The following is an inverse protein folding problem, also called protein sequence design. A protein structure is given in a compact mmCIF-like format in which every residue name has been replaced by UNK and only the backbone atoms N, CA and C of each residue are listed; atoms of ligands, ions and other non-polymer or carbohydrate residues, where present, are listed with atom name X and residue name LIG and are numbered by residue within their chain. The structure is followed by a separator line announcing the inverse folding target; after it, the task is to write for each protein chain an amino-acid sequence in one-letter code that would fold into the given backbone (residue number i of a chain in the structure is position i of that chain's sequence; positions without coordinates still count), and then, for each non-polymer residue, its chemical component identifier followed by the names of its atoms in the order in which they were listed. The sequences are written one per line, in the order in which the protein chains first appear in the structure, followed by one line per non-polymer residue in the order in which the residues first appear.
data_IF_018639899719
#
_entry.id   IF_018639899719
#
_cell.length_a   1.000
_cell.length_b   1.000
_cell.length_c   1.000
_cell.angle_alpha   90.00
_cell.angle_beta   90.00
_cell.angle_gamma   90.00
#
_symmetry.space_group_name_H-M   'P 1'
#
loop_
_entity.id
_entity.type
_entity.pdbx_description
1 polymer ?
#
# COMPACT_ATOMS: atom_id res chain seq x y z
N UNK A 1 -91.56 5.05 -22.25
CA UNK A 1 -92.59 4.06 -22.72
C UNK A 1 -92.11 2.35 -22.23
N UNK A 2 -92.52 2.09 -21.12
CA UNK A 2 -93.48 1.09 -20.41
C UNK A 2 -92.49 0.20 -20.85
N UNK A 3 -92.26 -0.91 -19.99
CA UNK A 3 -93.01 -1.97 -19.15
C UNK A 3 -92.20 -2.86 -18.18
N UNK A 4 -92.48 -2.84 -17.28
CA UNK A 4 -92.20 -4.48 -16.24
C UNK A 4 -93.51 -5.35 -16.66
N UNK A 5 -93.01 -6.74 -16.06
CA UNK A 5 -93.09 -7.14 -14.83
C UNK A 5 -91.97 -8.87 -14.75
N UNK A 6 -92.01 -8.23 -13.44
CA UNK A 6 -91.77 -9.97 -12.80
C UNK A 6 -91.90 -11.29 -13.20
N UNK A 7 -91.42 -11.67 -11.66
CA UNK A 7 -91.63 -13.44 -10.85
C UNK A 7 -90.54 -13.75 -10.16
N UNK A 8 -90.94 -13.70 -8.95
CA UNK A 8 -90.76 -14.45 -7.58
C UNK A 8 -90.11 -16.08 -8.00
N UNK A 9 -89.52 -16.27 -6.93
CA UNK A 9 -89.76 -16.79 -5.91
C UNK A 9 -88.75 -17.68 -4.50
N UNK A 10 -88.85 -17.64 -3.27
CA UNK A 10 -88.19 -18.06 -2.37
C UNK A 10 -88.73 -18.85 -2.10
N UNK A 11 -88.19 -20.22 -1.67
CA UNK A 11 -87.32 -20.03 -0.27
C UNK A 11 -86.58 -21.01 0.32
N UNK A 12 -86.07 -21.11 1.98
CA UNK A 12 -85.59 -22.14 2.48
C UNK A 12 -84.54 -21.45 3.11
N UNK A 13 -84.56 -20.90 4.71
CA UNK A 13 -83.85 -20.55 5.41
C UNK A 13 -83.14 -21.93 6.17
N UNK A 14 -82.12 -22.10 6.30
CA UNK A 14 -81.40 -22.95 7.30
C UNK A 14 -80.71 -21.80 8.16
N UNK A 15 -81.23 -21.80 9.47
CA UNK A 15 -79.86 -21.23 10.45
C UNK A 15 -79.09 -22.23 11.38
N UNK A 16 -78.13 -22.22 10.83
CA UNK A 16 -76.61 -22.98 11.81
C UNK A 16 -76.36 -22.22 12.63
N UNK A 17 -76.30 -22.35 13.73
CA UNK A 17 -75.60 -21.58 15.05
C UNK A 17 -74.04 -22.16 15.21
N UNK A 18 -73.08 -21.24 14.79
CA UNK A 18 -72.06 -21.37 14.80
C UNK A 18 -71.28 -19.96 16.27
N UNK A 19 -71.61 -20.88 17.07
CA UNK A 19 -70.65 -20.06 18.48
C UNK A 19 -69.61 -21.86 19.13
N UNK A 20 -68.84 -21.46 18.47
CA UNK A 20 -67.32 -22.30 18.73
C UNK A 20 -66.23 -22.59 17.40
N UNK A 21 -66.14 -21.40 16.89
CA UNK A 21 -64.50 -21.49 16.38
C UNK A 21 -63.30 -20.89 17.08
N UNK A 22 -62.61 -21.63 17.85
CA UNK A 22 -61.58 -20.78 18.19
C UNK A 22 -60.94 -20.55 16.99
N UNK A 23 -60.28 -19.25 17.64
CA UNK A 23 -59.42 -18.74 16.95
C UNK A 23 -57.90 -19.28 16.86
N UNK A 24 -57.38 -19.69 15.85
CA UNK A 24 -55.88 -20.52 15.97
C UNK A 24 -54.86 -19.14 16.07
N UNK A 25 -54.18 -19.00 16.85
CA UNK A 25 -53.32 -18.21 16.76
C UNK A 25 -52.21 -18.24 15.79
N UNK A 26 -51.75 -17.58 14.62
CA UNK A 26 -51.07 -17.45 13.65
C UNK A 26 -49.77 -17.53 14.28
N UNK A 27 -48.71 -18.36 13.66
CA UNK A 27 -47.60 -18.44 14.46
C UNK A 27 -46.17 -16.96 14.18
N UNK A 28 -46.58 -16.40 15.53
CA UNK A 28 -45.39 -15.09 15.16
C UNK A 28 -43.99 -15.51 14.56
N UNK A 29 -43.41 -15.36 13.38
CA UNK A 29 -42.43 -14.95 12.97
C UNK A 29 -41.39 -14.74 13.76
N UNK A 30 -40.22 -15.11 14.60
CA UNK A 30 -39.50 -15.22 15.47
C UNK A 30 -38.36 -14.63 14.49
N UNK A 31 -38.37 -13.06 14.28
CA UNK A 31 -37.11 -12.25 13.57
C UNK A 31 -35.99 -12.80 13.93
N UNK A 32 -35.43 -13.65 12.99
CA UNK A 32 -34.12 -14.27 13.65
C UNK A 32 -32.61 -13.11 13.97
N UNK A 33 -32.60 -12.75 14.75
CA UNK A 33 -31.64 -11.59 14.66
C UNK A 33 -30.45 -12.04 14.15
N UNK A 34 -30.22 -11.38 13.14
CA UNK A 34 -28.90 -11.44 12.35
C UNK A 34 -27.60 -11.14 13.27
N UNK A 35 -27.36 -12.32 13.69
CA UNK A 35 -25.88 -12.39 14.67
C UNK A 35 -24.92 -12.12 13.37
N UNK A 36 -25.06 -10.54 13.31
CA UNK A 36 -23.58 -10.22 12.71
C UNK A 36 -21.79 -10.76 13.56
N UNK A 37 -21.61 -12.13 12.44
CA UNK A 37 -20.72 -12.84 12.66
C UNK A 37 -19.35 -11.84 12.33
N UNK A 38 -18.36 -11.80 13.24
CA UNK A 38 -16.45 -11.19 12.34
C UNK A 38 -17.14 -11.67 11.00
N UNK A 39 -16.85 -10.58 10.16
CA UNK A 39 -16.78 -10.09 8.95
C UNK A 39 -15.95 -10.92 8.23
N UNK A 40 -15.57 -12.44 7.49
CA UNK A 40 -14.63 -13.18 6.86
C UNK A 40 -13.50 -12.12 6.68
N UNK A 41 -12.59 -13.18 7.25
CA UNK A 41 -10.91 -12.72 7.13
C UNK A 41 -10.82 -11.21 5.66
N UNK A 42 -10.96 -11.69 4.60
CA UNK A 42 -10.58 -11.27 3.12
C UNK A 42 -11.99 -9.90 3.57
N UNK A 43 -12.74 -9.70 4.11
CA UNK A 43 -13.81 -8.12 3.98
C UNK A 43 -13.28 -7.49 5.22
N UNK A 44 -12.37 -8.12 6.04
CA UNK A 44 -11.62 -7.37 6.98
C UNK A 44 -10.00 -6.39 6.53
N UNK A 45 -9.91 -7.36 5.68
CA UNK A 45 -8.69 -6.84 4.76
C UNK A 45 -8.85 -5.50 4.07
N UNK A 46 -10.13 -5.56 2.84
CA UNK A 46 -10.87 -4.17 2.34
C UNK A 46 -10.99 -3.27 3.43
N UNK A 47 -11.37 -3.37 4.41
CA UNK A 47 -11.73 -2.41 5.41
C UNK A 47 -10.64 -1.39 5.42
N UNK A 48 -9.48 -2.64 6.29
CA UNK A 48 -8.08 -2.39 6.36
C UNK A 48 -7.47 -0.79 5.53
N UNK A 49 -7.75 -1.70 4.13
CA UNK A 49 -7.30 -1.32 2.95
C UNK A 49 -7.82 0.51 2.70
N UNK A 50 -8.91 -0.08 3.12
CA UNK A 50 -10.01 1.23 2.45
C UNK A 50 -9.64 2.68 3.60
N UNK A 51 -9.80 1.93 4.58
CA UNK A 51 -9.18 3.05 6.16
C UNK A 51 -7.89 3.73 5.75
N UNK A 52 -6.80 2.77 5.57
CA UNK A 52 -5.20 3.31 5.25
C UNK A 52 -4.93 3.79 3.78
N UNK A 53 -6.01 3.97 2.78
CA UNK A 53 -5.95 4.63 1.99
C UNK A 53 -6.39 5.82 1.79
N UNK A 54 -7.36 5.94 2.59
CA UNK A 54 -8.28 7.27 3.39
C UNK A 54 -7.29 8.00 3.96
N UNK A 55 -7.18 7.46 4.91
CA UNK A 55 -5.69 7.84 5.85
C UNK A 55 -4.38 8.93 4.94
N UNK A 56 -4.13 7.80 4.17
CA UNK A 56 -2.71 8.50 3.50
C UNK A 56 -3.36 9.72 2.48
N UNK A 57 -4.62 9.69 2.19
CA UNK A 57 -4.95 10.80 1.13
C UNK A 57 -5.11 12.07 2.37
N UNK A 58 -5.99 11.98 3.74
CA UNK A 58 -5.92 13.03 4.38
C UNK A 58 -4.74 13.59 5.36
N UNK A 59 -3.76 12.69 5.29
CA UNK A 59 -2.50 13.25 6.14
C UNK A 59 -1.75 13.91 5.16
N UNK A 60 -1.75 13.25 3.64
CA UNK A 60 -0.85 13.98 2.36
C UNK A 60 -1.50 15.73 2.23
N UNK A 61 -2.76 15.84 2.61
CA UNK A 61 -3.77 17.06 2.41
C UNK A 61 -3.53 17.86 3.41
N UNK A 62 -3.76 17.63 4.71
CA UNK A 62 -4.01 18.20 6.14
C UNK A 62 -2.32 18.22 6.76
N UNK A 63 -1.44 17.36 6.37
CA UNK A 63 -0.53 16.90 7.92
C UNK A 63 -0.65 16.03 8.60
N UNK A 64 0.13 15.53 9.54
CA UNK A 64 0.43 14.61 10.13
C UNK A 64 -0.80 15.45 11.84
N UNK A 65 -0.54 16.62 12.22
CA UNK A 65 -1.34 17.35 13.15
C UNK A 65 -2.75 18.00 12.31
N UNK A 66 -3.16 18.30 11.24
CA UNK A 66 -4.34 19.04 10.67
C UNK A 66 -5.41 18.06 10.58
N UNK A 67 -4.92 16.48 10.16
CA UNK A 67 -5.77 15.30 10.18
C UNK A 67 -6.46 14.84 11.46
N UNK A 68 -7.53 14.49 11.32
CA UNK A 68 -8.54 13.97 12.01
C UNK A 68 -9.08 12.74 11.54
N UNK A 69 -9.28 11.91 12.46
CA UNK A 69 -9.94 10.44 12.79
C UNK A 69 -11.71 10.75 11.84
N UNK A 70 -12.19 11.83 12.40
CA UNK A 70 -13.35 12.24 11.83
C UNK A 70 -13.71 12.54 10.19
N UNK A 71 -12.42 12.95 9.72
CA UNK A 71 -12.68 13.67 8.17
C UNK A 71 -11.99 12.13 7.37
N UNK A 72 -10.87 11.44 8.42
CA UNK A 72 -10.62 9.79 7.94
C UNK A 72 -11.69 9.29 7.81
N UNK A 73 -12.70 8.97 8.53
CA UNK A 73 -14.00 8.15 8.93
C UNK A 73 -14.76 8.50 7.68
N UNK A 74 -14.77 9.87 7.34
CA UNK A 74 -16.35 10.16 6.42
C UNK A 74 -15.15 10.23 5.17
N UNK A 75 -14.09 10.16 4.40
CA UNK A 75 -13.01 9.60 3.19
C UNK A 75 -13.35 7.93 3.13
N UNK A 76 -12.68 7.53 4.28
CA UNK A 76 -13.03 6.04 4.48
C UNK A 76 -14.32 4.92 4.18
N UNK A 77 -15.88 6.04 4.48
CA UNK A 77 -17.00 5.53 4.47
C UNK A 77 -16.84 4.52 5.43
N UNK A 78 -16.30 5.01 6.60
CA UNK A 78 -16.33 4.17 7.94
C UNK A 78 -16.68 4.45 9.26
N UNK A 79 -17.53 3.84 10.08
CA UNK A 79 -17.30 4.54 11.14
C UNK A 79 -16.30 4.84 11.82
N UNK A 80 -15.62 6.08 12.81
CA UNK A 80 -14.79 6.19 13.94
C UNK A 80 -14.77 4.61 14.54
N UNK A 81 -15.79 3.81 15.45
CA UNK A 81 -16.08 2.81 15.74
C UNK A 81 -15.06 1.54 15.03
N UNK A 82 -14.87 1.94 13.95
CA UNK A 82 -14.34 0.82 13.07
C UNK A 82 -13.03 0.95 13.07
N UNK A 83 -12.83 2.43 13.20
CA UNK A 83 -10.72 2.77 12.79
C UNK A 83 -10.38 2.59 14.48
N UNK A 84 -11.29 2.82 15.57
CA UNK A 84 -10.36 2.47 16.74
C UNK A 84 -10.52 1.04 17.03
N UNK A 85 -11.14 0.13 16.71
CA UNK A 85 -10.86 -1.43 16.55
C UNK A 85 -10.06 -2.17 15.63
N UNK A 86 -9.70 -1.44 15.08
CA UNK A 86 -7.95 -1.50 14.30
C UNK A 86 -6.67 -0.90 14.41
N UNK A 87 -6.89 0.77 15.17
CA UNK A 87 -5.60 1.36 15.18
C UNK A 87 -5.92 2.13 16.11
N UNK A 88 -5.44 1.89 17.19
CA UNK A 88 -5.30 2.81 19.03
C UNK A 88 -5.92 4.15 18.83
N UNK A 89 -4.96 4.83 17.70
CA UNK A 89 -4.79 5.99 17.85
C UNK A 89 -4.36 6.78 16.54
N UNK A 90 -4.36 7.93 16.23
CA UNK A 90 -4.08 8.67 14.66
C UNK A 90 -2.46 8.53 14.40
N UNK A 91 -1.81 8.28 15.81
CA UNK A 91 -0.15 7.78 15.38
C UNK A 91 -0.29 6.06 15.05
N UNK A 92 -0.98 5.37 15.75
CA UNK A 92 -0.88 4.12 14.84
C UNK A 92 -1.54 4.10 13.91
N UNK A 93 -2.77 4.75 13.38
CA UNK A 93 -2.44 4.55 12.04
C UNK A 93 -1.65 5.09 11.16
N UNK A 94 -1.13 6.43 11.40
CA UNK A 94 -0.23 6.88 10.78
C UNK A 94 1.32 6.17 10.49
N UNK A 95 1.53 5.36 11.34
CA UNK A 95 2.46 4.41 11.09
C UNK A 95 2.29 3.54 10.83
N UNK A 96 1.28 3.01 10.82
CA UNK A 96 0.43 1.91 9.82
C UNK A 96 0.11 2.12 8.15
N UNK A 97 0.15 3.75 7.95
CA UNK A 97 0.27 4.18 6.55
C UNK A 97 1.30 4.12 6.00
N UNK A 98 2.45 4.74 6.73
CA UNK A 98 3.83 5.05 5.71
C UNK A 98 4.78 3.85 6.05
N UNK A 99 4.16 2.94 6.92
CA UNK A 99 5.22 1.36 6.95
C UNK A 99 4.64 0.79 5.59
N UNK A 100 2.99 0.68 5.51
CA UNK A 100 2.13 0.09 4.28
C UNK A 100 3.19 0.86 2.93
N UNK A 101 3.35 2.34 3.18
CA UNK A 101 4.13 2.54 1.47
C UNK A 101 5.23 2.54 1.59
N UNK A 102 6.16 1.55 2.70
CA UNK A 102 7.35 1.41 2.25
C UNK A 102 7.51 -0.08 2.21
N UNK A 103 6.14 -0.97 2.49
CA UNK A 103 6.75 -1.84 1.67
C UNK A 103 6.11 -2.25 0.58
N UNK A 104 5.41 -1.39 -0.34
CA UNK A 104 5.39 -1.35 -0.80
C UNK A 104 6.34 -1.44 -2.23
N UNK A 105 7.52 -0.43 -1.57
CA UNK A 105 9.24 -0.71 -2.43
C UNK A 105 9.61 -2.36 -2.88
N UNK A 106 8.60 -3.49 -1.74
CA UNK A 106 8.63 -4.88 -1.76
C UNK A 106 7.90 -5.57 -3.20
N UNK A 107 6.78 -5.08 -3.50
CA UNK A 107 6.00 -4.69 -4.71
C UNK A 107 6.28 -4.75 -6.19
N UNK A 108 7.65 -3.91 -5.96
CA UNK A 108 8.30 -3.29 -6.98
C UNK A 108 9.26 -4.71 -7.48
N UNK A 109 8.01 -5.45 -8.68
CA UNK A 109 9.00 -6.18 -9.51
C UNK A 109 9.11 -5.80 -10.99
N UNK A 110 10.59 -5.77 -10.44
CA UNK A 110 11.37 -5.20 -11.67
C UNK A 110 11.08 -6.18 -12.64
N UNK A 111 10.64 -5.99 -13.75
CA UNK A 111 10.69 -6.71 -15.35
C UNK A 111 12.12 -6.99 -15.70
N UNK A 112 12.28 -8.06 -16.17
CA UNK A 112 13.28 -8.46 -16.28
C UNK A 112 14.28 -6.72 -16.95
N UNK A 113 15.61 -6.30 -16.70
CA UNK A 113 15.89 -5.31 -17.11
C UNK A 113 16.65 -5.72 -18.30
N UNK A 114 16.17 -4.56 -19.45
CA UNK A 114 16.24 -4.00 -20.60
C UNK A 114 17.16 -4.04 -20.56
N UNK A 115 18.26 -4.33 -22.27
CA UNK A 115 19.37 -4.03 -22.56
C UNK A 115 20.12 -5.01 -22.90
N UNK A 116 21.17 -4.80 -23.51
CA UNK A 116 22.37 -6.17 -24.20
C UNK A 116 23.75 -5.90 -23.43
N UNK A 117 24.28 -5.04 -23.07
CA UNK A 117 24.99 -4.85 -21.96
C UNK A 117 24.61 -5.14 -20.49
N UNK A 118 25.38 -5.49 -19.63
CA UNK A 118 25.10 -5.44 -17.99
C UNK A 118 25.00 -3.76 -17.72
N UNK A 119 26.04 -2.99 -18.28
CA UNK A 119 26.08 -1.19 -17.91
C UNK A 119 23.99 -0.91 -18.34
N UNK A 120 24.17 -1.10 -19.44
CA UNK A 120 22.37 -0.88 -19.86
C UNK A 120 21.46 -1.47 -19.26
N UNK A 121 21.58 -2.93 -18.50
CA UNK A 121 20.45 -3.48 -18.11
C UNK A 121 20.68 -2.83 -16.46
N UNK A 122 21.68 -2.72 -15.86
CA UNK A 122 21.64 -1.73 -14.76
C UNK A 122 21.29 -0.30 -14.48
N UNK A 123 21.57 0.32 -15.34
CA UNK A 123 21.10 1.73 -15.37
C UNK A 123 19.48 1.75 -15.94
N UNK A 124 19.10 0.72 -16.83
CA UNK A 124 17.63 1.03 -17.16
C UNK A 124 16.61 0.15 -15.98
N UNK A 125 17.35 -0.45 -15.23
CA UNK A 125 16.89 -1.12 -14.11
C UNK A 125 16.75 -0.11 -12.78
N UNK A 126 18.01 1.15 -12.50
CA UNK A 126 18.10 2.02 -11.83
C UNK A 126 16.81 2.83 -11.98
N UNK A 127 16.92 3.39 -13.33
CA UNK A 127 15.92 4.20 -13.60
C UNK A 127 14.96 3.68 -13.42
N UNK A 128 14.33 3.01 -13.49
CA UNK A 128 13.26 2.51 -13.41
C UNK A 128 12.61 2.48 -12.29
N UNK A 129 13.25 2.07 -11.30
CA UNK A 129 13.30 2.32 -9.64
C UNK A 129 13.26 4.02 -9.36
N UNK A 130 13.99 4.55 -9.82
CA UNK A 130 14.02 5.89 -9.21
C UNK A 130 12.75 7.04 -9.32
N UNK A 131 12.26 6.59 -10.85
CA UNK A 131 10.98 7.51 -11.38
C UNK A 131 9.80 6.67 -11.03
N UNK A 132 9.83 4.88 -10.84
CA UNK A 132 9.03 4.74 -9.58
C UNK A 132 8.41 4.78 -8.29
N UNK A 133 9.67 4.87 -7.98
CA UNK A 133 10.28 5.27 -6.17
C UNK A 133 9.58 7.16 -6.01
N UNK A 134 9.74 8.09 -7.13
CA UNK A 134 9.47 9.28 -6.71
C UNK A 134 8.54 9.84 -7.49
N UNK A 135 7.34 9.10 -6.69
CA UNK A 135 5.57 9.25 -6.78
C UNK A 135 5.74 10.27 -5.55
N UNK A 136 4.52 11.57 -5.79
CA UNK A 136 4.89 12.53 -5.49
C UNK A 136 4.05 12.33 -4.13
N UNK A 137 3.02 11.17 -3.88
CA UNK A 137 2.19 11.12 -2.44
C UNK A 137 3.64 10.19 -1.93
N UNK A 138 4.40 9.23 -2.14
CA UNK A 138 5.51 8.71 -1.76
C UNK A 138 6.37 9.99 -0.92
N UNK A 139 6.67 10.71 -2.11
CA UNK A 139 7.64 11.46 -1.32
C UNK A 139 7.20 12.50 -0.56
N UNK A 140 5.54 12.95 -0.62
CA UNK A 140 5.25 13.54 0.62
C UNK A 140 4.78 12.65 1.83
N UNK A 141 4.66 11.40 1.80
CA UNK A 141 4.62 10.49 2.81
C UNK A 141 5.84 10.72 4.03
N UNK A 142 6.92 10.25 3.32
CA UNK A 142 8.21 10.11 3.51
C UNK A 142 8.88 12.12 4.08
N UNK A 143 8.66 13.07 3.72
CA UNK A 143 8.26 14.41 4.04
C UNK A 143 7.77 14.53 5.34
N UNK A 144 6.28 13.88 5.99
CA UNK A 144 5.73 13.85 6.45
C UNK A 144 6.04 13.01 7.40
N UNK A 145 6.80 11.90 7.41
CA UNK A 145 7.58 11.04 8.86
C UNK A 145 8.64 11.57 8.86
N UNK A 146 9.54 12.30 8.25
CA UNK A 146 10.79 12.88 8.74
C UNK A 146 10.60 14.48 9.27
N UNK A 147 9.12 14.47 9.28
CA UNK A 147 8.81 16.17 9.55
C UNK A 147 8.21 15.67 11.07
N UNK A 148 7.86 14.70 11.56
CA UNK A 148 7.07 13.76 12.57
C UNK A 148 8.49 13.03 13.28
N UNK A 149 10.03 13.08 12.78
CA UNK A 149 10.70 11.94 13.29
C UNK A 149 11.00 12.55 15.03
N UNK A 150 11.13 13.80 15.33
CA UNK A 150 11.34 14.46 16.95
C UNK A 150 10.19 14.10 17.79
N UNK A 151 9.28 13.82 17.26
CA UNK A 151 7.87 13.77 17.91
C UNK A 151 8.03 11.79 17.69
N UNK A 152 8.10 11.06 16.69
CA UNK A 152 8.01 9.60 16.75
C UNK A 152 9.16 9.25 16.51
N UNK A 153 9.89 9.22 17.40
CA UNK A 153 11.38 8.79 17.12
C UNK A 153 11.60 7.17 16.88
N UNK A 154 10.63 6.58 17.59
CA UNK A 154 10.55 4.96 17.16
C UNK A 154 10.17 4.90 15.75
N UNK A 155 8.95 5.11 15.80
CA UNK A 155 8.19 5.73 13.93
C UNK A 155 9.71 5.54 13.27
N UNK A 156 10.33 6.71 12.99
CA UNK A 156 11.23 7.05 12.24
C UNK A 156 12.44 6.38 12.15
N UNK A 157 12.62 5.28 12.86
CA UNK A 157 13.68 4.46 13.16
C UNK A 157 13.45 3.65 12.47
N UNK A 158 11.79 2.95 12.72
CA UNK A 158 11.71 1.44 12.23
C UNK A 158 11.17 1.56 10.54
N UNK A 159 10.64 2.83 10.51
CA UNK A 159 10.52 3.31 8.92
C UNK A 159 11.90 3.08 8.09
N UNK A 160 13.21 3.35 8.63
CA UNK A 160 14.22 4.06 8.14
C UNK A 160 14.89 2.46 8.13
N UNK A 161 14.76 1.44 9.11
CA UNK A 161 15.53 0.25 9.30
C UNK A 161 15.27 -0.73 8.66
N UNK A 162 13.71 -0.49 8.54
CA UNK A 162 12.67 -1.60 7.32
C UNK A 162 12.69 -0.92 5.65
N UNK A 163 12.88 0.21 4.96
CA UNK A 163 13.24 0.62 4.07
C UNK A 163 14.94 0.00 3.57
N UNK A 164 15.59 0.48 4.25
CA UNK A 164 17.06 -0.45 3.89
C UNK A 164 16.76 -1.76 4.22
N UNK A 165 16.77 -2.79 4.91
CA UNK A 165 16.65 -3.97 4.30
C UNK A 165 15.74 -4.73 2.83
N UNK A 166 14.45 -3.78 2.97
CA UNK A 166 14.12 -4.38 1.85
C UNK A 166 14.56 -3.50 0.30
N UNK A 167 15.04 -2.45 0.38
CA UNK A 167 16.16 -1.58 -0.47
C UNK A 167 17.64 -2.51 -0.69
N UNK A 168 18.11 -3.53 0.26
CA UNK A 168 19.35 -4.22 0.26
C UNK A 168 18.82 -5.40 -0.48
N UNK A 169 17.77 -6.14 0.18
CA UNK A 169 17.49 -7.50 -0.70
C UNK A 169 17.02 -7.18 -1.97
N UNK A 170 16.36 -6.36 -2.06
CA UNK A 170 15.93 -6.19 -3.53
C UNK A 170 17.25 -5.72 -4.84
N UNK A 171 17.90 -5.13 -4.07
CA UNK A 171 19.30 -4.20 -4.49
C UNK A 171 19.84 -6.13 -5.51
N UNK A 172 20.40 -6.75 -3.72
CA UNK A 172 21.21 -7.85 -4.09
C UNK A 172 20.24 -8.81 -4.90
N UNK A 173 19.13 -8.51 -4.80
CA UNK A 173 18.54 -9.58 -5.42
C UNK A 173 18.24 -9.74 -7.22
N UNK A 174 18.07 -8.28 -7.85
CA UNK A 174 18.87 -7.45 -8.86
C UNK A 174 19.79 -7.35 -9.78
N UNK A 175 20.99 -7.57 -8.46
CA UNK A 175 22.19 -7.77 -8.69
C UNK A 175 22.93 -9.34 -9.25
N UNK A 176 22.16 -10.01 -8.37
CA UNK A 176 22.70 -11.48 -8.50
C UNK A 176 22.06 -12.17 -9.77
N UNK A 177 20.41 -11.26 -10.18
CA UNK A 177 20.35 -11.98 -11.65
C UNK A 177 20.78 -11.74 -12.60
N UNK A 178 21.23 -10.08 -12.58
CA UNK A 178 22.31 -9.71 -13.40
C UNK A 178 23.61 -9.90 -14.12
N UNK A 179 24.11 -10.46 -12.86
CA UNK A 179 25.54 -10.99 -13.00
C UNK A 179 25.84 -12.71 -13.56
N UNK A 180 24.73 -13.36 -13.50
CA UNK A 180 24.46 -14.65 -13.65
C UNK A 180 25.01 -15.19 -14.94
N UNK A 181 24.69 -14.01 -15.66
CA UNK A 181 25.21 -14.79 -16.95
C UNK A 181 26.42 -13.27 -17.75
N UNK A 182 26.54 -13.21 -16.60
CA UNK A 182 27.98 -11.78 -17.12
C UNK A 182 29.40 -12.69 -16.52
N UNK A 183 30.33 -12.32 -17.11
CA UNK A 183 31.86 -12.45 -16.07
C UNK A 183 31.82 -11.38 -14.98
N UNK A 184 31.58 -10.36 -14.97
CA UNK A 184 30.95 -9.55 -13.72
C UNK A 184 30.62 -10.60 -12.32
N UNK A 185 29.97 -11.69 -12.60
CA UNK A 185 29.52 -12.38 -11.35
C UNK A 185 30.89 -13.04 -11.13
N UNK A 186 31.51 -13.19 -11.64
CA UNK A 186 33.15 -13.62 -10.91
C UNK A 186 34.01 -12.73 -10.18
N UNK A 187 33.43 -12.02 -10.25
CA UNK A 187 34.12 -10.45 -9.33
C UNK A 187 34.15 -10.58 -8.16
N UNK A 188 34.84 -10.63 -7.32
CA UNK A 188 34.61 -10.95 -5.64
C UNK A 188 33.68 -9.57 -5.12
N UNK A 189 33.41 -8.41 -5.60
CA UNK A 189 32.20 -8.00 -5.15
C UNK A 189 30.59 -8.56 -5.35
N UNK A 190 30.63 -9.44 -6.35
CA UNK A 190 29.23 -10.32 -6.44
C UNK A 190 29.51 -11.30 -5.82
N UNK A 191 30.48 -12.10 -5.08
CA UNK A 191 30.23 -12.94 -4.15
C UNK A 191 28.88 -13.05 -3.23
N UNK A 192 28.55 -14.38 -2.96
CA UNK A 192 27.37 -14.57 -2.09
C UNK A 192 27.55 -13.44 -0.42
N UNK A 193 28.66 -13.74 -0.05
CA UNK A 193 28.82 -13.08 1.15
C UNK A 193 29.16 -11.83 1.06
N UNK A 194 29.27 -10.83 -0.02
CA UNK A 194 29.54 -9.51 -0.63
C UNK A 194 28.17 -8.91 -1.16
N UNK A 195 27.24 -10.17 -1.51
CA UNK A 195 26.16 -9.14 -2.35
C UNK A 195 25.00 -8.07 -1.94
N UNK A 196 25.48 -8.20 -0.53
CA UNK A 196 23.85 -7.21 -0.05
C UNK A 196 25.02 -6.01 0.14
N UNK A 197 26.53 -5.90 0.97
CA UNK A 197 27.21 -4.58 1.20
C UNK A 197 27.26 -4.15 -0.30
N UNK A 198 27.69 -4.95 -1.36
CA UNK A 198 27.40 -4.30 -3.17
C UNK A 198 25.99 -3.52 -3.53
N UNK A 199 25.42 -4.14 -3.00
CA UNK A 199 23.95 -3.70 -3.32
C UNK A 199 23.55 -2.57 -2.40
N UNK A 200 23.61 -2.36 -1.18
CA UNK A 200 23.74 -1.25 -0.40
C UNK A 200 24.79 0.11 -1.04
N UNK A 201 25.84 -0.40 -1.23
CA UNK A 201 26.62 0.81 -2.16
C UNK A 201 26.01 1.42 -3.53
N UNK A 202 25.66 0.31 -4.30
CA UNK A 202 25.43 0.79 -5.30
C UNK A 202 23.56 1.63 -5.24
N UNK A 203 22.64 1.42 -4.39
CA UNK A 203 21.58 2.14 -4.38
C UNK A 203 22.04 3.26 -3.57
N UNK A 204 22.92 3.33 -2.61
CA UNK A 204 23.46 4.63 -1.97
C UNK A 204 24.10 5.45 -3.23
N UNK A 205 24.55 4.82 -4.08
CA UNK A 205 25.42 5.93 -4.85
C UNK A 205 24.05 6.55 -5.84
N UNK A 206 23.19 5.45 -6.19
CA UNK A 206 21.70 5.61 -6.96
C UNK A 206 20.95 6.65 -6.53
N UNK A 207 20.95 6.00 -5.70
CA UNK A 207 19.31 6.39 -5.00
C UNK A 207 19.14 7.57 -4.13
N UNK A 208 20.73 7.64 -2.88
CA UNK A 208 20.46 8.29 -2.15
C UNK A 208 20.71 10.18 -2.58
N UNK A 209 21.53 10.17 -3.14
CA UNK A 209 21.43 12.08 -4.11
C UNK A 209 20.40 11.99 -4.57
N UNK A 210 19.54 11.22 -5.28
CA UNK A 210 18.30 11.76 -6.12
C UNK A 210 17.27 11.78 -5.19
N UNK A 211 17.05 10.86 -3.89
CA UNK A 211 15.72 11.11 -3.04
C UNK A 211 16.66 11.85 -1.88
N UNK A 212 17.29 12.68 -1.71
CA UNK A 212 18.23 13.85 -1.25
C UNK A 212 16.82 15.29 -1.74
N UNK A 213 17.41 15.40 -3.30
CA UNK A 213 16.85 16.04 -4.18
C UNK A 213 15.34 16.17 -4.44
N UNK A 214 14.83 15.03 -4.21
CA UNK A 214 13.37 14.93 -4.22
C UNK A 214 12.35 15.52 -3.00
N UNK A 215 12.96 15.21 -1.75
CA UNK A 215 12.54 16.17 -0.89
C UNK A 215 12.46 17.34 -0.75
N UNK A 216 13.82 18.06 -1.38
CA UNK A 216 13.76 19.46 -1.33
C UNK A 216 12.44 20.18 -2.85
N UNK A 217 12.29 19.21 -3.91
CA UNK A 217 11.43 19.64 -5.08
C UNK A 217 10.35 20.22 -4.74
N UNK A 218 9.24 21.03 -5.53
CA UNK A 218 7.94 20.74 -5.60
C UNK A 218 7.46 19.77 -5.99
N UNK A 219 7.80 20.27 -7.75
CA UNK A 219 7.25 19.48 -8.79
C UNK A 219 8.95 18.35 -9.22
N UNK A 220 8.63 17.13 -8.68
CA UNK A 220 9.43 15.84 -9.33
C UNK A 220 9.68 15.76 -10.85
N UNK A 221 8.78 16.26 -11.63
CA UNK A 221 9.07 16.22 -12.81
C UNK A 221 10.24 16.93 -13.57
N UNK A 222 10.71 17.91 -12.69
CA UNK A 222 12.17 18.86 -13.00
C UNK A 222 13.14 17.84 -12.87
N UNK A 223 12.99 16.44 -12.12
CA UNK A 223 14.36 15.83 -11.69
C UNK A 223 14.72 14.77 -13.01
N UNK A 224 13.46 14.38 -13.92
CA UNK A 224 13.37 13.14 -14.82
C UNK A 224 14.55 13.11 -15.91
N UNK A 225 15.25 14.86 -16.28
CA UNK A 225 16.05 14.62 -16.77
C UNK A 225 17.47 14.45 -16.53
N UNK A 226 17.57 14.31 -14.75
CA UNK A 226 18.75 14.57 -14.11
C UNK A 226 18.94 13.22 -13.80
N UNK A 227 17.53 12.54 -13.27
CA UNK A 227 17.42 10.93 -13.06
C UNK A 227 18.46 10.17 -13.65
N UNK A 228 18.02 10.49 -15.22
CA UNK A 228 18.74 9.56 -16.24
C UNK A 228 20.40 9.46 -16.69
N UNK A 229 20.85 11.00 -16.39
CA UNK A 229 22.19 11.57 -16.00
C UNK A 229 23.02 10.97 -15.46
N UNK A 230 22.08 11.05 -13.77
CA UNK A 230 23.08 10.41 -12.73
C UNK A 230 22.88 8.85 -12.42
N UNK A 231 21.45 8.49 -13.19
CA UNK A 231 22.19 7.05 -12.92
C UNK A 231 23.19 6.23 -14.13
N UNK A 232 23.38 6.90 -15.02
CA UNK A 232 24.66 6.65 -15.89
C UNK A 232 26.07 6.75 -15.52
N UNK A 233 26.01 7.91 -15.10
CA UNK A 233 27.50 8.37 -14.79
C UNK A 233 27.68 7.18 -13.20
N UNK A 234 26.62 7.20 -12.58
CA UNK A 234 26.76 6.40 -10.80
C UNK A 234 26.75 4.47 -11.10
N UNK A 235 26.09 4.14 -12.30
CA UNK A 235 26.56 3.06 -12.63
C UNK A 235 27.72 2.48 -13.19
N UNK A 236 28.04 3.76 -14.30
CA UNK A 236 29.45 4.08 -14.87
C UNK A 236 30.59 3.60 -13.50
N UNK A 237 30.53 4.71 -12.99
CA UNK A 237 31.42 4.66 -11.40
C UNK A 237 31.52 3.57 -10.87
N UNK A 238 30.40 2.90 -10.68
CA UNK A 238 30.29 1.68 -9.78
C UNK A 238 30.86 0.17 -10.51
N UNK A 239 30.45 0.35 -11.80
CA UNK A 239 31.19 -1.12 -12.35
C UNK A 239 32.45 -1.05 -12.39
N UNK A 240 32.90 0.29 -12.62
CA UNK A 240 34.47 0.59 -12.42
C UNK A 240 35.13 0.08 -11.25
N UNK A 241 34.50 0.39 -10.00
CA UNK A 241 35.07 0.02 -8.56
C UNK A 241 34.73 -1.47 -8.64
N UNK A 242 33.70 -1.74 -9.38
CA UNK A 242 33.46 -3.63 -9.00
C UNK A 242 34.67 -4.29 -9.45
N UNK A 243 35.35 -3.99 -11.06
CA UNK A 243 36.69 -4.27 -11.36
C UNK A 243 37.89 -4.26 -10.90
N UNK A 244 37.61 -3.27 -9.96
CA UNK A 244 38.86 -2.79 -9.63
C UNK A 244 39.57 -3.03 -7.98
N UNK A 245 38.41 -3.58 -7.72
CA UNK A 245 38.08 -4.59 -5.92
C UNK A 245 37.95 -3.81 -5.02
N UNK A 246 37.26 -2.59 -5.33
CA UNK A 246 36.58 -1.40 -4.57
C UNK A 246 35.66 -1.94 -3.72
N UNK A 247 35.29 -3.22 -3.60
CA UNK A 247 34.37 -3.89 -2.08
C UNK A 247 35.18 -4.68 -1.28
N UNK A 248 36.43 -4.82 -1.46
CA UNK A 248 37.16 -5.69 -0.18
C UNK A 248 37.20 -4.61 1.16
N UNK A 249 36.31 -4.89 1.44
CA UNK A 249 36.27 -3.91 3.04
C UNK A 249 37.41 -4.21 3.92
N UNK A 250 37.87 -3.56 4.55
CA UNK A 250 38.95 -3.28 5.24
C UNK A 250 38.05 -3.76 6.75
N UNK A 251 38.31 -5.16 7.14
CA UNK A 251 37.96 -5.56 8.06
C UNK A 251 39.06 -5.65 8.97
N UNK A 252 38.90 -4.64 9.65
CA UNK A 252 40.31 -4.30 10.97
C UNK A 252 39.12 -4.26 12.11
#
# INVERSE_FOLDING_TARGET
MRSRPAGRTKPGAIVMNTSDVKAIPAPRAKRAAVRFGRPPKELAGEVDARILDAARRVFLQRGFEGASIDEIAEVARSGKRTIYARFEDKRALFTEVVTRDILRIAEFKTKPPTGVTIEERLTNAAATLLHWGFDPDRIGLMRLAIAEANRFPDLAAGVNQRARELSTELGADLLRELTRSDQLGSLPAFAPEHLATTARFFLDLVAVPMLFRALFVINLKTLDPEIDAHVARAVAFFLAACRNGGVEGHEQ
#
